data_IF_855576513811
#
_entry.id   IF_855576513811
#
_cell.length_a   1.000
_cell.length_b   1.000
_cell.length_c   1.000
_cell.angle_alpha   90.00
_cell.angle_beta   90.00
_cell.angle_gamma   90.00
#
_symmetry.space_group_name_H-M   'P 1'
#
loop_
_entity.id
_entity.type
_entity.pdbx_description
1 polymer ?
#
# COMPACT_ATOMS: atom_id res chain seq x y z
N UNK A 1 11.71 4.97 6.79
CA UNK A 1 11.53 4.74 5.38
C UNK A 1 12.48 3.00 4.75
N UNK A 2 13.72 3.37 4.83
CA UNK A 2 14.85 2.32 4.24
C UNK A 2 14.44 0.85 4.70
N UNK A 3 13.81 0.46 6.17
CA UNK A 3 14.24 -0.71 6.33
C UNK A 3 12.70 -1.59 5.71
N UNK A 4 11.74 -0.62 4.89
CA UNK A 4 10.22 -1.51 4.78
C UNK A 4 10.54 -1.02 3.21
N UNK A 5 11.30 -0.56 2.26
CA UNK A 5 11.49 -0.61 0.92
C UNK A 5 11.77 -1.28 0.31
N UNK A 6 13.06 -2.39 0.60
CA UNK A 6 13.57 -3.40 0.18
C UNK A 6 12.88 -4.58 0.28
N UNK A 7 11.86 -4.47 0.95
CA UNK A 7 11.03 -5.99 1.29
C UNK A 7 9.74 -5.81 0.69
N UNK A 8 9.08 -4.44 -0.03
CA UNK A 8 7.88 -4.56 -0.58
C UNK A 8 7.79 -4.56 -1.75
N UNK A 9 7.16 -5.35 -2.75
CA UNK A 9 7.49 -5.72 -4.23
C UNK A 9 6.12 -4.34 -5.10
N UNK A 10 5.46 -3.46 -4.31
CA UNK A 10 4.93 -2.56 -4.84
C UNK A 10 4.98 -1.44 -3.28
N UNK A 11 5.13 -0.33 -3.37
CA UNK A 11 5.10 0.94 -2.39
C UNK A 11 3.88 2.09 -2.81
N UNK A 12 3.11 2.24 -2.13
CA UNK A 12 2.13 3.89 -2.27
C UNK A 12 2.32 4.51 -0.76
N UNK A 13 2.65 5.87 -1.61
CA UNK A 13 3.04 6.51 -0.67
C UNK A 13 1.31 7.78 -0.93
N UNK A 14 1.29 8.33 0.21
CA UNK A 14 0.13 8.85 1.00
C UNK A 14 0.60 9.90 2.04
N UNK A 15 -0.55 10.53 2.58
CA UNK A 15 -0.83 11.65 3.46
C UNK A 15 -1.72 11.30 4.34
N UNK A 16 -2.12 11.06 5.21
CA UNK A 16 -3.38 11.51 6.08
C UNK A 16 -3.69 12.72 6.29
N UNK A 17 -5.32 13.10 6.40
CA UNK A 17 -5.48 14.12 6.44
C UNK A 17 -5.10 14.79 8.03
N UNK A 18 -3.86 14.90 8.11
CA UNK A 18 -3.40 16.00 9.39
C UNK A 18 -2.18 16.59 9.09
N UNK A 19 -2.07 17.87 9.50
CA UNK A 19 -1.44 19.34 9.16
C UNK A 19 -0.19 18.73 9.19
N UNK A 20 0.19 18.00 9.85
CA UNK A 20 1.76 17.81 10.11
C UNK A 20 2.75 16.48 8.95
N UNK A 21 1.55 16.15 7.99
CA UNK A 21 1.69 14.97 7.48
C UNK A 21 2.84 15.40 6.07
N UNK A 22 3.69 14.43 5.61
CA UNK A 22 4.31 14.97 4.41
C UNK A 22 3.02 14.69 3.34
N UNK A 23 3.33 15.76 2.42
CA UNK A 23 3.03 15.13 1.38
C UNK A 23 3.20 13.82 0.48
N UNK A 24 2.41 13.74 -0.17
CA UNK A 24 2.96 12.24 -1.20
C UNK A 24 3.64 12.55 -1.76
N UNK A 25 3.99 13.57 -2.47
CA UNK A 25 5.18 14.35 -3.84
C UNK A 25 6.16 14.25 -3.08
N UNK A 26 6.02 14.76 -1.63
CA UNK A 26 7.76 15.12 -0.48
C UNK A 26 7.91 13.46 -0.14
N UNK A 27 7.03 12.73 0.17
CA UNK A 27 6.98 11.52 0.41
C UNK A 27 7.94 10.50 -0.64
N UNK A 28 7.84 11.20 -2.18
CA UNK A 28 8.29 10.05 -3.53
C UNK A 28 9.29 10.90 -4.21
N UNK A 29 9.80 11.98 -3.61
CA UNK A 29 10.81 12.17 -3.72
C UNK A 29 12.10 11.90 -2.99
N UNK A 30 11.55 11.10 -1.43
CA UNK A 30 12.45 11.12 -0.52
C UNK A 30 12.44 9.09 -1.08
N UNK A 31 11.77 8.48 -1.30
CA UNK A 31 11.77 7.35 -1.78
C UNK A 31 12.65 7.22 -2.96
N UNK A 32 12.44 8.10 -3.69
CA UNK A 32 13.28 8.15 -5.16
C UNK A 32 14.99 7.87 -4.61
N UNK A 33 15.18 9.21 -3.87
CA UNK A 33 16.64 9.84 -3.13
C UNK A 33 17.15 8.26 -2.74
N UNK A 34 16.37 7.01 -2.29
CA UNK A 34 17.04 5.94 -1.61
C UNK A 34 16.70 5.11 -2.80
N UNK A 35 16.52 4.99 -3.89
CA UNK A 35 16.76 3.90 -4.81
C UNK A 35 15.29 3.34 -5.30
N UNK A 36 14.36 4.23 -4.76
CA UNK A 36 13.32 3.72 -5.28
C UNK A 36 11.75 4.27 -6.04
N UNK A 37 12.73 4.88 -7.33
CA UNK A 37 11.56 5.70 -7.75
C UNK A 37 10.52 5.25 -8.64
N UNK A 38 9.88 3.55 -8.38
CA UNK A 38 8.87 3.48 -8.79
C UNK A 38 7.69 3.46 -7.88
N UNK A 39 8.05 3.97 -6.93
CA UNK A 39 6.90 4.38 -5.74
C UNK A 39 5.90 4.74 -6.00
N UNK A 40 4.48 4.85 -6.06
CA UNK A 40 3.50 5.24 -6.24
C UNK A 40 2.97 6.27 -5.51
N UNK A 41 1.76 7.29 -5.77
CA UNK A 41 1.38 8.02 -4.78
C UNK A 41 -0.19 8.24 -4.98
N UNK A 42 -0.69 8.08 -3.77
CA UNK A 42 -1.98 8.49 -3.50
C UNK A 42 -2.52 9.53 -3.00
N UNK A 43 -3.57 10.63 -3.43
CA UNK A 43 -3.77 11.63 -2.58
C UNK A 43 -4.45 11.38 -0.97
N UNK A 44 -5.38 10.37 -0.50
CA UNK A 44 -5.73 9.76 0.66
C UNK A 44 -5.39 8.65 1.05
N UNK A 45 -5.63 8.25 2.30
CA UNK A 45 -5.20 7.08 2.48
C UNK A 45 -6.17 5.64 1.99
N UNK A 46 -7.42 6.13 1.78
CA UNK A 46 -8.44 5.87 1.34
C UNK A 46 -7.80 5.09 -0.45
N UNK A 47 -7.11 5.88 -1.26
CA UNK A 47 -6.81 5.82 -2.37
C UNK A 47 -5.88 5.00 -2.56
N UNK A 48 -5.07 5.16 -1.48
CA UNK A 48 -4.12 4.16 -1.35
C UNK A 48 -4.10 2.60 -1.19
N UNK A 49 -5.08 2.54 -0.01
CA UNK A 49 -5.93 1.11 -0.21
C UNK A 49 -6.61 0.13 -1.33
N UNK A 50 -7.05 1.32 -1.99
CA UNK A 50 -7.88 0.90 -3.06
C UNK A 50 -7.12 0.27 -4.29
N UNK A 51 -5.71 1.52 -4.68
CA UNK A 51 -4.77 1.16 -5.53
C UNK A 51 -4.10 -0.19 -5.11
N UNK A 52 -3.67 -0.17 -3.65
CA UNK A 52 -3.48 -1.56 -3.08
C UNK A 52 -4.19 -2.86 -3.30
N UNK A 53 -5.34 -2.49 -3.27
CA UNK A 53 -6.55 -3.90 -3.45
C UNK A 53 -6.44 -3.95 -4.44
N UNK A 54 -6.71 -3.21 -5.41
CA UNK A 54 -6.53 -3.50 -7.08
C UNK A 54 -4.97 -4.26 -7.75
N UNK A 55 -4.25 -3.51 -6.96
CA UNK A 55 -2.90 -4.37 -7.37
C UNK A 55 -2.83 -5.83 -6.77
N UNK A 56 -3.27 -5.96 -5.57
CA UNK A 56 -3.31 -7.55 -4.77
C UNK A 56 -4.07 -8.45 -5.80
N UNK A 57 -5.05 -8.04 -6.15
CA UNK A 57 -6.59 -8.67 -7.40
C UNK A 57 -5.66 -8.84 -8.35
N UNK A 58 -5.46 -7.92 -9.15
CA UNK A 58 -4.57 -8.01 -10.59
C UNK A 58 -3.52 -9.16 -10.22
N UNK A 59 -2.07 -9.12 -9.65
CA UNK A 59 -1.77 -10.15 -10.20
C UNK A 59 -2.00 -11.55 -9.43
N UNK A 60 -3.70 -11.87 -9.32
CA UNK A 60 -4.16 -12.92 -9.20
C UNK A 60 -4.14 -13.24 -10.52
N UNK A 61 -4.53 -12.49 -11.91
CA UNK A 61 -4.62 -12.78 -12.82
C UNK A 61 -3.49 -12.86 -13.87
N UNK A 62 -2.51 -12.51 -13.55
CA UNK A 62 -1.56 -12.46 -14.42
C UNK A 62 -0.77 -14.00 -14.07
N UNK A 63 -0.65 -14.71 -13.55
CA UNK A 63 -0.01 -16.30 -13.01
C UNK A 63 -0.93 -17.32 -14.22
N UNK A 64 -1.97 -16.58 -15.32
CA UNK A 64 -2.63 -17.72 -16.24
C UNK A 64 -2.67 -17.36 -17.70
N UNK A 65 -1.28 -16.84 -18.35
CA UNK A 65 -0.99 -17.11 -19.54
C UNK A 65 0.26 -17.27 -19.67
N UNK A 66 0.72 -18.69 -19.15
CA UNK A 66 1.95 -19.09 -20.12
C UNK A 66 1.46 -20.37 -19.92
N UNK A 67 1.84 -20.93 -20.94
CA UNK A 67 1.75 -22.66 -21.37
C UNK A 67 2.04 -23.54 -20.54
N UNK A 68 1.69 -23.83 -19.21
CA UNK A 68 2.49 -25.14 -18.93
C UNK A 68 1.39 -26.15 -18.78
N UNK A 69 1.94 -27.38 -19.07
CA UNK A 69 1.09 -28.70 -19.25
C UNK A 69 0.67 -29.28 -17.87
N UNK A 70 -0.76 -29.56 -18.12
CA UNK A 70 -0.90 -30.99 -16.99
C UNK A 70 -0.34 -31.01 -16.16
N UNK A 71 -0.06 -30.67 -14.90
CA UNK A 71 0.54 -31.70 -13.65
C UNK A 71 -0.06 -31.16 -12.50
N UNK A 72 -1.18 -31.94 -11.64
CA UNK A 72 -1.33 -31.46 -10.56
C UNK A 72 -0.09 -31.39 -9.32
N UNK A 73 -0.41 -29.52 -9.10
CA UNK A 73 -0.10 -29.40 -7.84
C UNK A 73 -1.11 -28.04 -7.69
N UNK A 74 -1.47 -27.91 -6.16
CA UNK A 74 -1.72 -26.73 -5.52
C UNK A 74 -0.54 -25.87 -5.25
N UNK A 75 -0.73 -25.48 -6.69
CA UNK A 75 0.36 -24.08 -6.39
C UNK A 75 -0.71 -23.02 -5.69
N UNK A 76 -0.55 -22.88 -4.84
CA UNK A 76 -0.97 -21.89 -3.48
C UNK A 76 -0.78 -20.56 -4.46
N UNK A 77 -1.78 -19.87 -4.71
CA UNK A 77 -1.22 -18.32 -5.11
C UNK A 77 -0.62 -17.75 -3.92
N UNK A 78 0.27 -16.86 -3.91
CA UNK A 78 1.09 -16.23 -2.74
C UNK A 78 -0.20 -14.98 -3.03
N UNK A 79 -0.15 -15.29 -1.40
CA UNK A 79 -1.32 -14.36 -0.49
C UNK A 79 -0.90 -13.18 -0.59
N UNK A 80 -1.52 -11.88 -1.11
CA UNK A 80 -1.14 -10.78 -1.17
C UNK A 80 -1.21 -10.28 0.44
N UNK A 81 -0.13 -9.44 0.76
CA UNK A 81 -0.18 -8.73 2.27
C UNK A 81 -0.02 -7.50 1.86
N UNK A 82 -1.43 -6.85 2.34
CA UNK A 82 -0.84 -5.43 2.24
C UNK A 82 -0.77 -4.64 3.89
N UNK A 83 0.34 -3.89 4.06
CA UNK A 83 0.70 -3.46 4.91
C UNK A 83 0.65 -1.95 5.26
N UNK A 84 -0.19 -1.26 6.25
CA UNK A 84 0.16 0.00 5.78
C UNK A 84 0.45 0.32 7.17
N UNK A 85 1.41 1.25 7.19
CA UNK A 85 2.49 2.11 8.26
C UNK A 85 2.55 3.36 8.15
N UNK A 86 3.24 3.91 9.53
CA UNK A 86 4.19 5.38 8.86
C UNK A 86 3.93 5.87 9.90
N UNK A 87 2.49 6.18 10.24
CA UNK A 87 1.71 6.91 11.91
C UNK A 87 0.70 6.45 12.09
N UNK A 88 0.28 6.73 13.69
CA UNK A 88 -0.71 6.60 14.09
C UNK A 88 -2.41 6.91 13.29
N UNK A 89 -1.94 8.15 12.77
CA UNK A 89 -2.96 9.16 11.72
C UNK A 89 -3.13 8.07 10.40
N UNK A 90 -2.52 7.78 9.96
CA UNK A 90 -2.56 6.73 8.93
C UNK A 90 -2.99 5.58 8.99
N UNK A 91 -2.61 4.83 10.01
CA UNK A 91 -3.41 3.69 10.63
C UNK A 91 -5.05 4.24 11.15
N UNK A 92 -5.15 4.97 11.64
CA UNK A 92 -6.50 5.56 11.92
C UNK A 92 -7.54 5.38 10.93
N UNK A 93 -7.31 6.18 9.73
CA UNK A 93 -7.54 6.58 8.64
C UNK A 93 -7.99 5.11 8.26
N UNK A 94 -7.08 3.86 7.40
CA UNK A 94 -6.83 3.31 7.00
C UNK A 94 -8.18 2.38 7.51
N UNK A 95 -8.14 2.13 9.09
CA UNK A 95 -9.24 1.80 9.84
C UNK A 95 -10.06 2.17 9.57
N UNK A 96 -10.71 3.34 9.59
CA UNK A 96 -12.08 3.96 8.94
C UNK A 96 -12.21 3.71 7.59
N UNK A 97 -11.18 3.77 6.74
CA UNK A 97 -11.33 3.50 5.31
C UNK A 97 -12.33 1.92 4.56
N UNK A 98 -11.52 1.39 5.86
CA UNK A 98 -12.38 -0.39 6.05
C UNK A 98 -13.41 -1.20 6.61
N UNK A 99 -14.00 0.59 7.13
CA UNK A 99 -15.49 0.27 7.49
C UNK A 99 -15.15 0.32 9.44
N UNK A 100 -14.11 0.22 9.83
CA UNK A 100 -13.95 0.44 11.57
C UNK A 100 -14.29 1.49 11.93
N UNK A 101 -14.27 1.77 13.38
CA UNK A 101 -14.58 2.97 13.87
C UNK A 101 -13.25 3.75 13.92
N UNK A 102 -13.50 5.30 13.93
CA UNK A 102 -12.14 6.11 13.91
C UNK A 102 -12.94 6.89 15.21
N UNK A 103 -11.54 5.94 16.32
CA UNK A 103 -10.69 6.63 17.27
C UNK A 103 -10.11 7.81 17.14
N UNK A 104 -9.71 7.71 16.47
CA UNK A 104 -7.81 8.67 15.76
C UNK A 104 -8.31 9.75 15.72
N UNK A 105 -9.34 9.92 14.77
CA UNK A 105 -9.82 11.10 14.17
C UNK A 105 -9.98 12.37 14.97
N UNK A 106 -10.21 12.14 16.12
CA UNK A 106 -10.32 12.91 17.02
C UNK A 106 -9.09 13.52 18.21
N UNK A 107 -8.07 12.58 17.81
CA UNK A 107 -6.70 13.00 18.39
C UNK A 107 -5.95 14.07 17.24
N UNK A 108 -6.15 14.15 15.99
CA UNK A 108 -5.52 15.15 15.26
C UNK A 108 -5.76 16.61 15.59
N UNK A 109 -4.20 17.19 15.92
CA UNK A 109 -4.16 18.47 16.87
C UNK A 109 -3.78 19.05 15.59
#
# INVERSE_FOLDING_TARGET
MEPLLPLASEIILTSPDYERAASPARLAAIAASLGFPEARTAPTVRDAIEIAIRIAECGVQNAGYGFRSIQNSAIQNPKSLILVTGSFYTIGEAKEAIGQKGVLARLRE
#
